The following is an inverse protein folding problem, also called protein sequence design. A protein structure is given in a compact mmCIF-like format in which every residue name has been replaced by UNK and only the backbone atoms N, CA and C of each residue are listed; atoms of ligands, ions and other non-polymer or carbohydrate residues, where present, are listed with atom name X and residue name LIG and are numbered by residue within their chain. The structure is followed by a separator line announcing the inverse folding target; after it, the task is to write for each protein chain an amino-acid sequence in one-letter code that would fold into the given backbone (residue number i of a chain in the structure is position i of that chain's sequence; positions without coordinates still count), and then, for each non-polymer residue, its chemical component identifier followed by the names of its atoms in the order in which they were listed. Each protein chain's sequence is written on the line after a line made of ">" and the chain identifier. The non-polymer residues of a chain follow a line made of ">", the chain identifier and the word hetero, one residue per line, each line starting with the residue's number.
data_IF_592085227965
#
_entry.id   IF_592085227965
#
_cell.length_a   1.000
_cell.length_b   1.000
_cell.length_c   1.000
_cell.angle_alpha   90.00
_cell.angle_beta   90.00
_cell.angle_gamma   90.00
#
_symmetry.space_group_name_H-M   'P 1'
#
loop_
_entity.id
_entity.type
_entity.pdbx_description
1 polymer ?
#
# COMPACT_ATOMS: atom_id res chain seq x y z
N UNK A 1 11.83 0.38 9.21
CA UNK A 1 12.09 -0.39 8.38
C UNK A 1 12.42 -0.54 7.66
N UNK A 2 12.69 -0.13 6.34
CA UNK A 2 12.40 0.02 4.67
C UNK A 2 12.53 -1.23 4.34
N UNK A 3 11.63 -2.05 3.60
CA UNK A 3 11.37 -3.44 3.38
C UNK A 3 10.96 -3.19 2.05
N UNK A 4 12.36 -3.11 1.02
CA UNK A 4 12.16 -3.51 0.38
C UNK A 4 11.22 -4.85 -0.30
N UNK A 5 9.78 -4.30 -1.26
CA UNK A 5 8.77 -5.18 -1.40
C UNK A 5 7.74 -5.79 -0.56
N UNK A 6 8.02 -4.92 0.76
CA UNK A 6 6.99 -4.89 1.68
C UNK A 6 5.13 -5.08 1.33
N UNK A 7 5.31 -4.26 0.06
CA UNK A 7 3.81 -4.19 -0.53
C UNK A 7 3.05 -5.29 -0.89
N UNK A 8 4.06 -6.54 -1.51
CA UNK A 8 3.27 -7.54 -1.77
C UNK A 8 3.12 -8.50 -0.47
N UNK A 9 3.39 -8.30 0.58
CA UNK A 9 3.31 -8.85 1.65
C UNK A 9 1.30 -8.53 2.44
N UNK A 10 1.44 -7.38 1.96
CA UNK A 10 0.00 -6.75 2.18
C UNK A 10 -0.81 -7.20 1.79
N UNK A 11 -0.70 -7.74 0.09
CA UNK A 11 -1.55 -8.29 -0.38
C UNK A 11 -1.83 -9.97 0.18
N UNK A 12 -1.39 -10.13 0.66
CA UNK A 12 -1.51 -11.93 1.10
C UNK A 12 -2.05 -11.91 2.62
N UNK A 13 -1.85 -10.54 3.04
CA UNK A 13 -2.59 -10.50 5.06
C UNK A 13 -4.19 -10.68 5.12
N UNK A 14 -4.78 -11.10 6.14
CA UNK A 14 -6.03 -10.32 6.56
C UNK A 14 -6.37 -9.26 6.35
N UNK A 15 -7.82 -9.05 6.12
CA UNK A 15 -8.29 -7.74 6.45
C UNK A 15 -7.73 -7.42 7.64
N UNK A 16 -7.91 -8.21 8.48
CA UNK A 16 -7.89 -8.79 10.23
C UNK A 16 -6.69 -7.35 10.38
N UNK A 17 -5.61 -8.18 9.91
CA UNK A 17 -4.15 -7.88 10.09
C UNK A 17 -3.60 -6.53 9.09
N UNK A 18 -3.76 -6.28 8.49
CA UNK A 18 -4.09 -5.18 7.84
C UNK A 18 -4.62 -4.02 8.49
N UNK A 19 -5.72 -4.00 9.09
CA UNK A 19 -6.55 -2.94 9.82
C UNK A 19 -6.14 -3.03 11.05
N UNK A 20 -4.91 -3.50 11.85
CA UNK A 20 -4.22 -3.50 13.19
C UNK A 20 -3.27 -2.07 12.63
N UNK A 21 -3.29 -1.31 11.69
CA UNK A 21 -1.94 -0.15 11.38
C UNK A 21 -4.01 0.49 10.94
N UNK A 22 -3.79 2.02 11.61
CA UNK A 22 -4.69 3.07 11.25
C UNK A 22 -4.34 3.65 9.91
N UNK A 23 -3.30 4.08 9.73
CA UNK A 23 -2.50 4.30 8.48
C UNK A 23 -1.11 3.73 7.37
N UNK A 24 -1.17 3.53 6.75
CA UNK A 24 0.22 3.26 5.73
C UNK A 24 0.65 4.60 4.69
N UNK A 25 2.02 4.58 4.53
CA UNK A 25 2.85 5.03 3.89
C UNK A 25 3.27 3.93 2.40
N UNK A 26 3.17 3.69 1.53
CA UNK A 26 3.53 2.19 0.98
C UNK A 26 4.39 2.58 0.01
N UNK A 27 6.14 2.77 -0.41
CA UNK A 27 6.30 2.57 -1.65
C UNK A 27 5.75 1.18 -2.49
N UNK A 28 5.51 1.72 -3.71
CA UNK A 28 5.31 0.55 -4.79
C UNK A 28 6.36 0.18 -5.81
N UNK A 29 6.53 -0.78 -5.92
CA UNK A 29 7.16 -0.92 -7.53
C UNK A 29 6.30 -1.23 -8.38
N UNK A 30 6.49 -1.24 -9.63
CA UNK A 30 5.66 -1.67 -10.43
C UNK A 30 4.05 -1.22 -10.73
N UNK A 31 3.53 -2.03 -10.88
CA UNK A 31 1.71 -1.38 -10.69
C UNK A 31 1.54 -1.75 -9.46
N UNK A 32 0.58 -0.73 -9.51
CA UNK A 32 -0.36 -0.05 -7.94
C UNK A 32 -1.38 -0.58 -7.99
N UNK A 33 -1.83 -1.30 -9.20
CA UNK A 33 -3.25 -1.71 -9.24
C UNK A 33 -3.50 -2.80 -8.18
N UNK A 34 -2.56 -4.03 -7.92
CA UNK A 34 -3.06 -5.29 -6.87
C UNK A 34 -3.08 -4.20 -5.11
N UNK A 35 -2.40 -3.73 -5.72
CA UNK A 35 -2.28 -3.00 -3.80
C UNK A 35 -3.12 -2.27 -3.46
N UNK A 36 -3.45 -1.35 -4.14
CA UNK A 36 -4.31 0.04 -4.30
C UNK A 36 -5.81 -0.47 -3.74
N UNK A 37 -6.05 -1.94 -4.83
CA UNK A 37 -7.07 -2.40 -4.59
C UNK A 37 -7.26 -3.15 -3.78
N UNK A 38 -6.40 -3.84 -3.15
CA UNK A 38 -6.81 -4.29 -1.67
C UNK A 38 -6.52 -3.96 -0.30
N UNK A 39 -6.10 -2.56 -1.07
CA UNK A 39 -5.80 -1.85 0.40
C UNK A 39 -7.63 -1.13 0.63
N UNK A 40 -8.11 -0.50 -0.27
CA UNK A 40 -9.27 -0.05 -0.43
C UNK A 40 -10.51 -1.31 0.20
N UNK A 41 -10.22 -2.74 -0.53
CA UNK A 41 -11.18 -3.61 -0.17
C UNK A 41 -11.27 -3.82 1.49
N UNK A 42 -10.16 -3.65 1.98
CA UNK A 42 -9.58 -3.44 3.63
C UNK A 42 -10.00 -2.39 4.28
N UNK A 43 -11.22 -1.03 3.41
CA UNK A 43 -11.85 -0.01 3.79
C UNK A 43 -10.84 0.60 4.07
N UNK A 44 -9.45 0.75 3.65
CA UNK A 44 -8.57 2.31 3.62
C UNK A 44 -9.39 3.40 2.26
N UNK A 45 -9.00 4.33 2.73
CA UNK A 45 -9.28 5.68 2.07
C UNK A 45 -7.79 5.46 1.16
N UNK A 46 -7.51 5.86 -0.52
CA UNK A 46 -6.32 5.87 -0.73
C UNK A 46 -5.75 7.38 -1.48
N UNK A 47 -4.63 7.35 -0.69
CA UNK A 47 -4.13 9.15 -1.92
C UNK A 47 -3.06 8.77 -2.25
N UNK A 48 -2.97 8.75 -4.09
CA UNK A 48 -1.33 8.65 -4.19
C UNK A 48 -0.44 10.34 -3.85
N UNK A 49 0.71 10.19 -3.80
CA UNK A 49 1.04 11.24 -2.99
C UNK A 49 2.31 11.54 -4.23
N UNK A 50 3.36 10.62 -4.51
CA UNK A 50 4.83 11.17 -5.79
C UNK A 50 5.06 10.03 -6.14
N UNK A 51 5.39 10.30 -7.67
CA UNK A 51 6.25 9.24 -8.38
C UNK A 51 8.03 9.77 -7.76
N UNK A 52 8.44 8.69 -7.61
CA UNK A 52 10.02 8.80 -6.89
C UNK A 52 11.00 8.16 -8.39
N UNK A 53 10.44 7.44 -8.85
CA UNK A 53 11.31 7.08 -10.27
C UNK A 53 10.12 6.32 -11.18
N UNK A 54 10.64 5.94 -12.72
CA UNK A 54 9.86 5.26 -13.35
C UNK A 54 8.89 4.54 -13.05
N UNK A 55 9.29 3.45 -12.21
CA UNK A 55 8.48 2.06 -12.10
C UNK A 55 8.22 2.17 -10.03
N UNK A 56 8.20 3.48 -9.46
CA UNK A 56 8.25 3.63 -8.07
C UNK A 56 7.23 4.58 -7.36
N UNK A 57 6.62 4.55 -7.12
CA UNK A 57 5.21 5.76 -6.69
C UNK A 57 5.40 5.25 -4.56
N UNK A 58 4.71 6.45 -4.53
CA UNK A 58 4.53 6.83 -3.15
C UNK A 58 3.11 6.74 -2.77
N UNK A 59 2.33 5.91 -2.04
CA UNK A 59 0.80 6.04 -1.68
C UNK A 59 0.61 6.05 -0.10
N UNK A 60 -0.46 7.34 0.38
CA UNK A 60 -0.87 7.04 1.51
C UNK A 60 -2.20 6.49 1.63
N UNK A 61 -2.63 5.40 2.39
CA UNK A 61 -3.88 5.24 2.89
C UNK A 61 -4.43 5.11 4.44
N UNK A 62 -5.21 5.62 4.54
CA UNK A 62 -6.05 6.17 5.77
C UNK A 62 -7.25 5.28 5.58
N UNK A 63 -7.53 4.75 7.30
CA UNK A 63 -9.31 4.20 7.34
C UNK A 63 -10.10 5.70 7.47
#
# INVERSE_FOLDING_TARGET
>A
MDCEGCEYSLIKLSTEDIRLAKQYIVEVHGSEGPIVDRMIECGYKHKFIKNVASLLTIHYFTQ
#
